data_IF_619520870650
#
_entry.id   IF_619520870650
#
_cell.length_a   1.000
_cell.length_b   1.000
_cell.length_c   1.000
_cell.angle_alpha   90.00
_cell.angle_beta   90.00
_cell.angle_gamma   90.00
#
_symmetry.space_group_name_H-M   'P 1'
#
loop_
_entity.id
_entity.type
_entity.pdbx_description
1 polymer ?
#
# COMPACT_ATOMS: atom_id res chain seq x y z
N UNK A 1 -7.84 -15.90 -9.08
CA UNK A 1 -6.18 -15.28 -8.02
C UNK A 1 -5.58 -14.32 -8.70
N UNK A 2 -5.26 -14.11 -10.08
CA UNK A 2 -5.15 -12.81 -10.94
C UNK A 2 -5.64 -11.39 -10.14
N UNK A 3 -6.72 -11.01 -9.76
CA UNK A 3 -7.63 -9.96 -9.83
C UNK A 3 -6.78 -9.29 -8.76
N UNK A 4 -6.57 -10.49 -7.48
CA UNK A 4 -6.09 -9.73 -6.33
C UNK A 4 -4.67 -9.29 -6.26
N UNK A 5 -3.65 -9.88 -7.06
CA UNK A 5 -2.14 -9.35 -7.37
C UNK A 5 -2.55 -8.68 -8.49
N UNK A 6 -3.35 -8.07 -9.29
CA UNK A 6 -3.30 -6.45 -9.85
C UNK A 6 -3.95 -5.31 -8.82
N UNK A 7 -5.02 -6.32 -8.07
CA UNK A 7 -5.40 -5.34 -6.88
C UNK A 7 -4.16 -4.46 -5.89
N UNK A 8 -3.15 -5.40 -5.88
CA UNK A 8 -1.98 -5.10 -4.77
C UNK A 8 -1.05 -4.32 -5.89
N UNK A 9 -0.87 -4.57 -6.78
CA UNK A 9 0.21 -3.42 -7.82
C UNK A 9 -0.41 -1.84 -7.98
N UNK A 10 -1.71 -2.37 -8.08
CA UNK A 10 -2.47 -1.01 -8.32
C UNK A 10 -2.35 -0.23 -7.02
N UNK A 11 -3.15 -1.04 -5.79
CA UNK A 11 -2.76 -0.25 -4.34
C UNK A 11 -1.35 0.41 -4.16
N UNK A 12 -0.32 -0.35 -4.54
CA UNK A 12 1.23 0.32 -4.65
C UNK A 12 1.17 1.34 -5.24
N UNK A 13 0.42 1.52 -6.74
CA UNK A 13 0.92 2.19 -7.65
C UNK A 13 2.18 1.97 -8.35
N UNK A 14 2.01 0.77 -8.82
CA UNK A 14 3.25 0.05 -9.37
C UNK A 14 3.26 -0.67 -10.12
N UNK A 15 3.28 -0.70 -11.88
CA UNK A 15 3.68 -1.93 -12.63
C UNK A 15 3.52 -3.21 -12.36
N UNK A 16 2.92 -4.31 -12.65
CA UNK A 16 3.02 -5.84 -12.47
C UNK A 16 4.69 -6.04 -12.95
N UNK A 17 5.27 -5.06 -13.74
CA UNK A 17 6.87 -5.66 -14.04
C UNK A 17 7.85 -5.22 -12.92
N UNK A 18 7.10 -4.45 -11.97
CA UNK A 18 8.38 -3.53 -11.26
C UNK A 18 9.27 -4.74 -10.54
N UNK A 19 10.14 -4.67 -10.04
CA UNK A 19 11.33 -5.46 -9.10
C UNK A 19 10.61 -5.52 -7.91
N UNK A 20 10.99 -6.74 -7.15
CA UNK A 20 11.18 -6.80 -5.54
C UNK A 20 11.41 -5.68 -4.90
N UNK A 21 12.26 -4.74 -5.32
CA UNK A 21 13.24 -3.53 -4.80
C UNK A 21 12.40 -2.35 -4.90
N UNK A 22 11.82 -1.91 -6.19
CA UNK A 22 10.74 -1.17 -6.07
C UNK A 22 9.44 -1.53 -5.39
N UNK A 23 8.93 -2.69 -5.26
CA UNK A 23 7.87 -2.86 -4.97
C UNK A 23 7.71 -2.39 -3.03
N UNK A 24 8.99 -3.18 -2.57
CA UNK A 24 9.04 -2.57 -0.66
C UNK A 24 10.00 -0.91 -1.01
N UNK A 25 10.58 -0.42 -2.18
CA UNK A 25 10.45 1.17 -1.72
C UNK A 25 9.00 1.82 -2.18
N UNK A 26 7.92 1.73 -3.09
CA UNK A 26 6.92 1.69 -2.87
C UNK A 26 6.05 1.67 -1.65
N UNK A 27 5.90 0.54 -1.13
CA UNK A 27 5.13 0.40 0.21
C UNK A 27 5.62 1.09 1.36
N UNK A 28 7.55 1.24 1.44
CA UNK A 28 7.91 2.26 2.29
C UNK A 28 6.86 3.93 2.47
N UNK A 29 7.15 4.28 0.86
CA UNK A 29 7.02 5.43 0.26
C UNK A 29 4.97 5.52 0.83
N UNK A 30 4.42 4.64 0.71
CA UNK A 30 3.09 4.60 1.04
C UNK A 30 2.62 4.93 2.16
N UNK A 31 2.96 4.17 2.90
CA UNK A 31 3.14 3.91 4.67
C UNK A 31 3.27 5.54 5.00
N UNK A 32 4.76 6.13 4.35
CA UNK A 32 5.42 7.23 4.91
C UNK A 32 4.40 8.38 4.34
N UNK A 33 3.50 8.20 3.21
CA UNK A 33 2.52 8.97 3.23
C UNK A 33 1.29 9.25 4.20
N UNK A 34 1.00 8.14 4.68
CA UNK A 34 -0.25 8.07 5.53
C UNK A 34 0.28 8.12 7.31
N UNK A 35 0.95 9.14 7.58
CA UNK A 35 1.89 9.29 8.80
C UNK A 35 0.70 9.74 9.80
N UNK A 36 0.28 9.73 11.05
CA UNK A 36 -0.89 10.64 11.35
C UNK A 36 -0.29 11.83 11.81
N UNK A 37 0.62 12.79 12.18
CA UNK A 37 0.82 13.73 12.31
C UNK A 37 0.36 14.67 10.81
N UNK A 38 -0.09 13.91 9.72
CA UNK A 38 -0.57 14.64 8.54
C UNK A 38 -1.76 14.81 8.91
N UNK A 39 -2.35 13.79 9.73
CA UNK A 39 -4.01 13.60 10.00
C UNK A 39 -4.47 14.37 11.22
N UNK A 40 -3.51 14.98 11.99
CA UNK A 40 -3.82 15.63 13.34
C UNK A 40 -4.35 16.67 13.18
N UNK A 41 -4.83 17.02 12.50
CA UNK A 41 -5.52 18.51 12.10
C UNK A 41 -6.80 18.21 11.08
N UNK A 42 -7.07 16.79 10.49
CA UNK A 42 -8.32 16.36 9.46
C UNK A 42 -9.03 16.03 10.35
N UNK A 43 -10.38 15.71 9.86
CA UNK A 43 -11.67 15.43 9.97
C UNK A 43 -11.47 14.10 10.31
N UNK A 44 -12.38 13.63 11.28
CA UNK A 44 -12.61 12.11 11.09
C UNK A 44 -12.88 11.34 10.33
N UNK A 45 -13.30 11.71 9.53
CA UNK A 45 -13.29 10.95 7.63
C UNK A 45 -12.02 11.25 7.58
N UNK A 46 -11.70 11.91 7.34
CA UNK A 46 -10.15 11.80 6.39
C UNK A 46 -9.04 10.67 7.50
N UNK A 47 -9.51 11.08 8.87
CA UNK A 47 -8.85 10.21 9.99
C UNK A 47 -9.04 8.07 9.28
N UNK A 48 -10.09 8.32 9.15
CA UNK A 48 -10.73 6.96 8.77
C UNK A 48 -10.38 6.80 7.49
N UNK A 49 -10.36 7.38 6.40
CA UNK A 49 -9.82 7.34 5.08
C UNK A 49 -7.89 6.69 5.11
N UNK A 50 -7.48 7.46 5.79
CA UNK A 50 -6.05 7.19 6.20
C UNK A 50 -5.88 5.71 6.81
N UNK A 51 -6.40 5.53 7.91
CA UNK A 51 -6.62 4.07 8.40
C UNK A 51 -6.77 2.90 7.51
N UNK A 52 -8.20 2.97 6.83
CA UNK A 52 -8.48 2.39 5.34
C UNK A 52 -7.22 1.91 4.63
N UNK A 53 -6.67 3.45 4.10
CA UNK A 53 -5.73 3.54 3.22
C UNK A 53 -4.55 2.36 3.73
N UNK A 54 -4.20 2.85 4.89
CA UNK A 54 -3.41 1.64 5.49
C UNK A 54 -2.82 0.04 5.62
N UNK A 55 -4.39 0.08 6.31
CA UNK A 55 -4.78 -1.38 5.58
C UNK A 55 -4.90 -2.01 4.40
N UNK A 56 -5.06 -1.30 3.48
CA UNK A 56 -5.28 -1.75 2.02
C UNK A 56 -3.56 -1.56 1.60
N UNK A 57 -2.65 -0.79 1.51
CA UNK A 57 -1.62 -0.81 1.50
C UNK A 57 -0.83 -2.20 1.72
N UNK A 58 -1.12 -2.22 3.42
CA UNK A 58 -0.15 -3.36 3.82
C UNK A 58 -0.71 -4.93 3.10
N UNK A 59 -1.46 -5.13 3.21
CA UNK A 59 -2.16 -6.27 2.75
C UNK A 59 -1.70 -6.56 1.05
N UNK A 60 -1.82 -5.04 0.39
CA UNK A 60 -1.20 -5.51 -0.93
C UNK A 60 0.34 -5.98 -1.41
N UNK A 61 1.12 -5.16 -0.15
CA UNK A 61 2.69 -5.77 0.33
C UNK A 61 2.47 -7.21 0.58
N UNK A 62 1.44 -7.61 1.72
CA UNK A 62 1.91 -9.25 2.03
C UNK A 62 1.33 -9.85 0.75
N UNK A 63 0.21 -10.07 -0.24
CA UNK A 63 -0.08 -10.30 -1.17
C UNK A 63 1.02 -10.72 -1.68
N UNK A 64 1.76 -9.55 -2.36
CA UNK A 64 2.88 -9.78 -3.36
C UNK A 64 4.06 -9.88 -2.61
N UNK A 65 4.28 -10.08 -1.45
CA UNK A 65 5.03 -10.68 -0.80
C UNK A 65 4.98 -12.12 -0.94
N UNK A 66 3.97 -12.50 -0.56
CA UNK A 66 3.68 -14.05 -0.56
C UNK A 66 3.39 -15.08 -2.05
N UNK A 67 3.38 -13.96 -3.50
CA UNK A 67 3.48 -14.16 -4.51
C UNK A 67 4.56 -14.78 -5.10
N UNK A 68 5.17 -13.47 -4.92
CA UNK A 68 6.88 -13.11 -5.41
C UNK A 68 7.47 -13.89 -4.93
N UNK A 69 7.69 -14.15 -3.42
CA UNK A 69 8.56 -15.03 -2.55
C UNK A 69 9.66 -14.15 -2.18
N UNK A 70 9.86 -13.16 -1.69
CA UNK A 70 10.87 -12.19 -0.89
C UNK A 70 10.66 -11.68 0.31
#
# INVERSE_FOLDING_TARGET
TTGVVEWAYRTLGISPSATNDEIKAAYRRAIARTHPDRFAHASEQQQRAAVLRTQDINRAYAILKAVRKF
#
